data_IF_327730294647
#
_entry.id   IF_327730294647
#
_cell.length_a   1.000
_cell.length_b   1.000
_cell.length_c   1.000
_cell.angle_alpha   90.00
_cell.angle_beta   90.00
_cell.angle_gamma   90.00
#
_symmetry.space_group_name_H-M   'P 1'
#
loop_
_entity.id
_entity.type
_entity.pdbx_description
1 polymer ?
#
# COMPACT_ATOMS: atom_id res chain seq x y z
N UNK A 1 -28.34 17.09 -58.83
CA UNK A 1 -28.42 17.12 -57.39
C UNK A 1 -28.46 15.61 -57.19
N UNK A 2 -27.72 14.85 -56.54
CA UNK A 2 -27.26 13.16 -55.56
C UNK A 2 -27.63 13.29 -54.32
N UNK A 3 -29.12 12.87 -54.04
CA UNK A 3 -29.63 13.10 -52.61
C UNK A 3 -28.30 12.34 -51.54
N UNK A 4 -27.37 12.87 -50.97
CA UNK A 4 -26.98 11.91 -49.93
C UNK A 4 -27.47 11.12 -49.03
N UNK A 5 -26.71 9.81 -49.49
CA UNK A 5 -27.41 8.61 -48.69
C UNK A 5 -27.44 8.39 -47.25
N UNK A 6 -28.54 8.12 -46.96
CA UNK A 6 -28.75 8.42 -45.37
C UNK A 6 -27.97 7.10 -44.80
N UNK A 7 -27.05 7.39 -43.55
CA UNK A 7 -26.73 6.07 -42.95
C UNK A 7 -27.46 5.13 -42.68
N UNK A 8 -26.99 4.11 -42.22
CA UNK A 8 -27.75 3.16 -41.27
C UNK A 8 -27.51 3.16 -39.98
N UNK A 9 -28.39 2.87 -39.28
CA UNK A 9 -28.22 2.48 -37.81
C UNK A 9 -26.94 2.03 -37.00
N UNK A 10 -26.18 1.05 -38.06
CA UNK A 10 -24.92 0.43 -37.79
C UNK A 10 -23.82 1.63 -38.14
N UNK A 11 -23.56 1.96 -39.09
CA UNK A 11 -22.98 3.15 -39.46
C UNK A 11 -23.06 4.66 -38.72
N UNK A 12 -24.12 4.37 -38.24
CA UNK A 12 -24.00 5.51 -37.29
C UNK A 12 -23.64 5.47 -35.69
N UNK A 13 -23.97 4.40 -35.52
CA UNK A 13 -22.83 3.57 -34.24
C UNK A 13 -21.47 3.55 -34.21
N UNK A 14 -21.14 3.15 -35.32
CA UNK A 14 -19.98 2.84 -35.71
C UNK A 14 -18.90 4.26 -35.29
N UNK A 15 -19.60 5.09 -36.59
CA UNK A 15 -19.33 6.64 -36.39
C UNK A 15 -18.88 7.41 -35.08
N UNK A 16 -19.98 6.80 -34.33
CA UNK A 16 -20.04 7.46 -32.94
C UNK A 16 -19.29 6.82 -31.91
N UNK A 17 -18.75 5.56 -32.49
CA UNK A 17 -17.34 4.99 -31.88
C UNK A 17 -16.28 5.33 -31.78
N UNK A 18 -16.06 5.01 -33.29
CA UNK A 18 -14.74 5.87 -33.76
C UNK A 18 -14.51 7.31 -33.29
N UNK A 19 -15.56 8.33 -33.06
CA UNK A 19 -15.54 9.44 -32.73
C UNK A 19 -14.94 9.38 -30.99
N UNK A 20 -15.86 8.66 -30.45
CA UNK A 20 -15.49 8.46 -28.95
C UNK A 20 -13.95 8.00 -28.92
N UNK A 21 -13.66 7.36 -29.56
CA UNK A 21 -12.42 6.34 -29.59
C UNK A 21 -11.28 7.32 -30.05
N UNK A 22 -11.53 7.82 -30.70
CA UNK A 22 -10.37 9.18 -31.29
C UNK A 22 -10.34 10.55 -30.59
N UNK A 23 -11.89 10.51 -29.74
CA UNK A 23 -11.90 11.49 -28.80
C UNK A 23 -10.52 11.25 -27.76
N UNK A 24 -10.63 9.90 -26.78
CA UNK A 24 -10.22 9.18 -25.72
C UNK A 24 -8.55 8.98 -25.71
N UNK A 25 -8.72 8.61 -27.60
CA UNK A 25 -7.18 8.25 -27.75
C UNK A 25 -6.26 9.91 -27.50
N UNK A 26 -6.50 11.18 -27.80
CA UNK A 26 -6.05 12.83 -27.81
C UNK A 26 -6.17 12.52 -26.38
N UNK A 27 -7.70 12.57 -24.91
CA UNK A 27 -6.86 13.10 -24.31
C UNK A 27 -6.91 12.00 -23.32
N UNK A 28 -6.89 10.98 -23.36
CA UNK A 28 -5.93 9.93 -21.86
C UNK A 28 -4.36 10.92 -21.86
N UNK A 29 -3.72 10.79 -23.06
CA UNK A 29 -2.21 11.36 -22.83
C UNK A 29 -2.14 12.71 -22.19
N UNK A 30 -3.09 13.81 -22.57
CA UNK A 30 -3.51 14.83 -21.81
C UNK A 30 -3.75 14.91 -20.02
N UNK A 31 -4.89 14.15 -20.04
CA UNK A 31 -4.95 13.50 -18.48
C UNK A 31 -3.80 13.09 -17.77
N UNK A 32 -2.79 12.38 -18.39
CA UNK A 32 -2.14 11.60 -18.09
C UNK A 32 -0.98 12.49 -17.52
N UNK A 33 -0.71 13.48 -18.26
CA UNK A 33 0.59 14.88 -18.29
C UNK A 33 0.29 15.26 -17.18
N UNK A 34 -1.17 15.52 -17.07
CA UNK A 34 -1.40 16.20 -15.66
C UNK A 34 -1.97 15.72 -14.67
N UNK A 35 -2.28 14.46 -14.59
CA UNK A 35 -1.51 13.43 -13.10
C UNK A 35 -0.41 13.78 -13.05
N UNK A 36 0.37 13.53 -14.09
CA UNK A 36 1.95 13.44 -13.82
C UNK A 36 2.53 14.69 -12.95
N UNK A 37 2.02 15.56 -13.32
CA UNK A 37 2.17 17.20 -12.69
C UNK A 37 2.09 17.28 -11.82
N UNK A 38 0.57 17.09 -11.09
CA UNK A 38 -0.11 17.08 -10.48
C UNK A 38 1.10 16.21 -9.04
N UNK A 39 1.42 14.66 -9.24
CA UNK A 39 2.46 13.79 -8.61
C UNK A 39 3.44 14.45 -8.61
N UNK A 40 4.34 15.09 -9.26
CA UNK A 40 5.04 15.44 -9.23
C UNK A 40 5.40 16.95 -8.42
N UNK A 41 4.42 17.59 -8.16
CA UNK A 41 4.62 18.77 -7.44
C UNK A 41 4.35 18.43 -6.31
N UNK A 42 3.77 16.92 -5.69
CA UNK A 42 3.13 16.90 -4.34
C UNK A 42 4.39 15.91 -4.04
N UNK A 43 5.22 15.70 -4.69
CA UNK A 43 6.36 14.56 -4.59
C UNK A 43 7.32 15.91 -4.19
N UNK A 44 7.53 17.02 -4.82
CA UNK A 44 8.18 18.15 -4.63
C UNK A 44 7.92 18.72 -3.25
N UNK A 45 6.91 18.64 -2.74
CA UNK A 45 6.43 19.31 -1.35
C UNK A 45 6.95 18.88 -0.18
N UNK A 46 6.60 17.29 -0.46
CA UNK A 46 7.38 16.20 0.91
C UNK A 46 8.58 16.77 0.97
N UNK A 47 9.36 16.45 -0.26
CA UNK A 47 10.81 17.04 0.13
C UNK A 47 11.57 15.44 0.78
N UNK A 48 13.05 15.72 0.91
CA UNK A 48 13.59 14.57 1.62
C UNK A 48 13.08 14.22 3.02
N UNK A 49 12.91 13.27 3.89
CA UNK A 49 12.35 12.65 4.51
C UNK A 49 13.62 12.55 6.22
N UNK A 50 12.85 13.15 6.76
CA UNK A 50 13.84 12.88 7.83
C UNK A 50 13.69 12.14 9.15
N UNK A 51 14.74 11.85 9.60
CA UNK A 51 13.79 10.12 10.64
C UNK A 51 12.72 11.04 11.92
N UNK A 52 12.68 11.92 11.84
CA UNK A 52 11.50 12.28 12.37
C UNK A 52 10.40 12.07 11.74
N UNK A 53 10.29 12.52 10.33
CA UNK A 53 9.52 12.26 9.25
C UNK A 53 8.79 10.69 9.42
N UNK A 54 10.01 9.59 9.50
CA UNK A 54 9.68 8.57 9.11
C UNK A 54 9.14 7.72 10.23
N UNK A 55 9.65 8.55 11.40
CA UNK A 55 9.04 8.06 13.13
C UNK A 55 7.66 8.11 12.83
N UNK A 56 7.31 9.46 13.08
CA UNK A 56 5.80 9.98 12.91
C UNK A 56 4.80 9.13 11.88
N UNK A 57 5.57 9.21 10.65
CA UNK A 57 4.83 8.47 9.59
C UNK A 57 4.46 6.75 9.90
N UNK A 58 5.94 5.91 10.18
CA UNK A 58 5.69 4.64 10.71
C UNK A 58 4.94 4.46 11.88
N UNK A 59 5.27 5.65 12.90
CA UNK A 59 3.83 5.04 14.10
C UNK A 59 2.45 4.92 13.14
N UNK A 60 2.37 6.16 12.30
CA UNK A 60 0.39 6.31 11.91
C UNK A 60 0.50 5.24 11.09
N UNK A 61 1.48 4.63 9.81
CA UNK A 61 0.97 3.43 9.21
C UNK A 61 0.79 2.30 10.20
N UNK A 62 1.24 1.87 11.39
CA UNK A 62 1.27 1.02 11.90
C UNK A 62 0.05 1.40 12.68
N UNK A 63 -0.52 2.37 13.48
CA UNK A 63 -1.94 2.18 13.52
C UNK A 63 -2.80 2.42 12.75
N UNK A 64 -2.96 2.56 11.81
CA UNK A 64 -3.66 2.10 10.67
C UNK A 64 -3.73 0.57 10.24
N UNK A 65 -2.62 -0.11 9.87
CA UNK A 65 -2.38 -1.17 9.31
C UNK A 65 -2.04 -2.20 10.29
N UNK A 66 -1.61 -2.01 11.37
CA UNK A 66 -1.31 -2.95 12.27
C UNK A 66 -2.46 -3.81 13.58
N UNK A 67 -1.86 -4.51 14.11
CA UNK A 67 -2.18 -5.39 15.01
C UNK A 67 -2.85 -4.46 16.35
N UNK A 68 -3.76 -3.86 16.78
CA UNK A 68 -3.75 -3.82 18.03
C UNK A 68 -4.22 -4.81 18.77
N UNK A 69 -3.98 -4.33 20.16
CA UNK A 69 -4.55 -4.64 21.37
C UNK A 69 -6.14 -4.21 21.77
N UNK A 70 -6.71 -5.18 22.22
CA UNK A 70 -8.43 -4.77 22.25
C UNK A 70 -8.68 -5.36 23.66
N UNK A 71 -9.24 -4.98 24.72
CA UNK A 71 -10.21 -5.58 25.63
C UNK A 71 -9.93 -6.75 26.13
N UNK A 72 -10.78 -7.56 24.91
CA UNK A 72 -10.76 -8.46 25.28
C UNK A 72 -10.21 -9.89 24.12
N UNK A 73 -8.83 -9.34 23.92
CA UNK A 73 -7.66 -10.16 23.42
C UNK A 73 -6.83 -8.95 23.38
N UNK A 74 -6.03 -9.02 24.52
CA UNK A 74 -4.78 -8.26 25.32
C UNK A 74 -3.54 -9.19 24.12
N UNK A 75 -3.15 -8.02 23.30
CA UNK A 75 -1.68 -8.41 22.76
C UNK A 75 -1.14 -7.23 22.52
N UNK A 76 0.28 -7.35 23.16
CA UNK A 76 1.39 -6.27 23.21
C UNK A 76 2.10 -6.49 21.96
N UNK A 77 1.52 -6.93 20.66
CA UNK A 77 2.82 -7.89 19.68
C UNK A 77 3.21 -6.87 18.80
N UNK A 78 3.95 -6.74 18.29
CA UNK A 78 3.98 -5.47 17.06
C UNK A 78 3.91 -6.88 16.23
N UNK A 79 2.78 -6.55 14.69
CA UNK A 79 2.66 -7.27 14.04
C UNK A 79 2.51 -6.15 12.90
N UNK A 80 2.58 -6.25 11.91
CA UNK A 80 1.82 -5.52 10.61
C UNK A 80 1.52 -6.15 9.29
N UNK A 81 0.90 -6.08 8.65
CA UNK A 81 0.69 -7.02 7.43
C UNK A 81 -0.11 -5.75 6.43
N UNK A 82 0.58 -6.37 5.04
CA UNK A 82 0.34 -4.96 4.07
C UNK A 82 0.60 -6.12 2.64
N UNK A 83 0.65 -5.88 1.46
CA UNK A 83 0.74 -6.53 0.08
C UNK A 83 1.07 -5.51 -1.13
N UNK A 84 1.50 -4.02 -0.54
CA UNK A 84 2.45 -3.00 -0.57
C UNK A 84 3.82 -3.15 -0.44
N UNK A 85 4.76 -3.39 -1.51
CA UNK A 85 6.12 -3.50 -1.09
C UNK A 85 6.80 -2.64 -0.47
N UNK A 86 6.21 -1.29 -1.23
CA UNK A 86 6.77 0.21 -1.12
C UNK A 86 6.42 0.73 0.73
N UNK A 87 5.18 -0.10 1.19
CA UNK A 87 5.02 0.28 2.75
C UNK A 87 5.62 -1.17 3.23
N UNK A 88 5.88 -1.70 3.04
CA UNK A 88 6.57 -3.06 3.74
C UNK A 88 8.30 -2.38 3.45
N UNK A 89 8.55 -1.82 2.94
CA UNK A 89 10.33 -1.27 2.73
C UNK A 89 10.16 0.23 3.89
N UNK A 90 8.85 0.98 3.71
CA UNK A 90 9.22 1.96 4.34
C UNK A 90 8.76 1.55 5.81
N UNK A 91 8.15 0.65 6.42
CA UNK A 91 7.52 0.21 7.66
C UNK A 91 9.26 -0.65 7.97
N UNK A 92 9.97 -1.00 7.28
CA UNK A 92 11.14 -1.50 7.85
C UNK A 92 12.08 -1.20 7.86
N UNK A 93 11.85 0.21 7.47
CA UNK A 93 13.07 1.41 7.60
C UNK A 93 12.52 2.30 9.33
N UNK A 94 11.36 2.35 9.13
CA UNK A 94 10.73 2.90 10.64
C UNK A 94 11.49 1.86 11.43
N UNK A 95 11.02 0.40 11.76
CA UNK A 95 11.25 -0.26 12.85
C UNK A 95 12.66 -0.27 13.01
N UNK A 96 13.92 -0.38 11.67
CA UNK A 96 15.07 0.28 12.11
C UNK A 96 15.49 1.71 12.70
N UNK A 97 14.69 2.70 12.64
CA UNK A 97 14.78 3.62 13.46
C UNK A 97 14.29 3.35 15.06
N UNK A 98 13.29 3.02 15.02
CA UNK A 98 13.07 2.77 16.60
C UNK A 98 13.94 1.36 16.76
N UNK A 99 15.09 1.08 16.43
CA UNK A 99 16.08 0.57 17.24
C UNK A 99 15.72 -1.14 17.24
N UNK A 100 14.82 -1.68 16.45
CA UNK A 100 14.58 -3.05 16.09
C UNK A 100 16.13 -3.47 15.06
N UNK A 101 16.75 -4.38 15.88
CA UNK A 101 17.63 -5.49 15.38
C UNK A 101 17.15 -6.30 14.40
N UNK A 102 17.71 -6.89 13.29
CA UNK A 102 17.54 -7.89 12.26
C UNK A 102 16.63 -9.02 12.78
N UNK A 103 17.35 -9.82 13.60
CA UNK A 103 17.51 -10.62 14.42
C UNK A 103 15.70 -11.02 15.09
N UNK A 104 15.14 -9.31 15.47
CA UNK A 104 14.25 -9.37 16.31
C UNK A 104 12.80 -9.68 14.90
N UNK A 105 13.23 -9.74 13.69
CA UNK A 105 12.19 -9.94 12.85
C UNK A 105 12.10 -11.40 12.28
N UNK A 106 10.53 -11.65 11.93
CA UNK A 106 10.05 -12.87 11.72
C UNK A 106 8.83 -12.35 10.71
N UNK A 107 9.04 -13.19 9.23
CA UNK A 107 8.19 -12.83 8.32
C UNK A 107 7.38 -13.81 8.17
N UNK A 108 5.98 -13.82 7.42
CA UNK A 108 5.27 -14.80 6.92
C UNK A 108 4.13 -14.44 6.02
N UNK A 109 4.45 -15.07 4.80
CA UNK A 109 3.63 -14.90 3.38
C UNK A 109 2.35 -14.95 3.98
N UNK A 110 1.04 -14.25 3.51
CA UNK A 110 -0.36 -15.04 3.46
C UNK A 110 -0.55 -14.85 2.13
N UNK A 111 -0.95 -16.03 1.42
CA UNK A 111 -0.89 -15.81 0.18
C UNK A 111 -2.35 -16.99 -0.15
N UNK A 112 -3.05 -17.08 -1.15
CA UNK A 112 -3.86 -18.01 -1.75
C UNK A 112 -3.54 -19.47 -2.26
N UNK A 113 -4.04 -20.38 -1.70
CA UNK A 113 -3.15 -21.98 -2.13
C UNK A 113 -3.45 -21.93 -3.56
N UNK A 114 -3.99 -21.08 -4.56
CA UNK A 114 -4.03 -21.41 -6.10
C UNK A 114 -2.92 -20.43 -6.89
N UNK A 115 -2.17 -19.45 -5.88
CA UNK A 115 -1.14 -19.03 -6.38
C UNK A 115 0.19 -19.06 -6.32
N UNK A 116 0.88 -18.66 -6.67
CA UNK A 116 2.23 -19.39 -6.97
C UNK A 116 3.68 -19.20 -5.74
N UNK A 117 3.31 -19.79 -4.76
CA UNK A 117 3.93 -19.79 -3.74
C UNK A 117 5.40 -19.15 -3.48
N UNK A 118 5.87 -20.02 -4.53
CA UNK A 118 7.50 -19.90 -4.20
C UNK A 118 7.83 -18.56 -5.15
N UNK A 119 6.84 -18.29 -5.99
CA UNK A 119 7.83 -16.66 -6.93
C UNK A 119 7.11 -15.89 -5.83
N UNK A 120 6.20 -16.25 -4.82
CA UNK A 120 5.54 -14.52 -3.81
C UNK A 120 6.51 -15.09 -2.91
N UNK A 121 7.29 -15.76 -2.96
CA UNK A 121 7.93 -15.57 -1.41
C UNK A 121 9.46 -15.44 -1.57
N UNK A 122 9.80 -15.53 -3.20
CA UNK A 122 11.13 -14.91 -4.20
C UNK A 122 11.03 -13.56 -3.92
N UNK A 123 9.97 -13.21 -4.49
CA UNK A 123 9.83 -11.64 -4.47
C UNK A 123 9.64 -10.75 -3.14
N UNK A 124 9.16 -11.51 -2.28
CA UNK A 124 9.20 -10.95 -0.61
C UNK A 124 10.42 -11.42 0.16
N UNK A 125 11.52 -12.38 -0.09
CA UNK A 125 12.89 -12.14 -0.01
C UNK A 125 13.52 -10.73 -0.28
N UNK A 126 13.11 -10.62 -1.65
CA UNK A 126 13.81 -9.21 -2.56
C UNK A 126 13.11 -8.27 -1.81
N UNK A 127 12.20 -7.69 -1.65
CA UNK A 127 10.83 -7.01 -1.23
C UNK A 127 12.55 -6.33 0.39
N UNK A 128 12.57 -7.59 1.14
CA UNK A 128 12.40 -7.26 2.65
C UNK A 128 14.31 -7.28 2.82
N UNK A 129 15.05 -8.51 2.22
CA UNK A 129 16.57 -8.46 2.05
C UNK A 129 16.69 -9.01 3.35
N UNK A 130 15.88 -9.86 3.37
CA UNK A 130 15.90 -10.67 5.41
C UNK A 130 16.30 -12.28 5.10
N UNK A 131 17.22 -12.76 5.51
CA UNK A 131 17.46 -14.32 4.96
C UNK A 131 16.41 -14.89 5.70
N UNK A 132 16.29 -15.86 4.59
CA UNK A 132 15.00 -17.09 4.38
C UNK A 132 14.82 -17.44 5.78
N UNK A 133 16.09 -17.66 6.64
CA UNK A 133 15.91 -18.73 7.91
C UNK A 133 14.77 -17.83 9.06
N UNK A 134 14.31 -16.26 8.65
CA UNK A 134 13.01 -15.31 8.94
C UNK A 134 11.86 -15.53 8.49
N UNK A 135 11.91 -16.14 7.29
CA UNK A 135 10.49 -17.10 6.52
C UNK A 135 9.82 -17.99 7.73
N UNK A 136 8.84 -17.42 8.37
CA UNK A 136 7.56 -18.89 8.55
C UNK A 136 7.24 -19.25 7.31
N UNK A 137 6.73 -20.82 7.84
CA UNK A 137 5.88 -21.70 6.91
C UNK A 137 4.37 -20.05 6.56
N UNK A 138 4.00 -20.25 4.97
CA UNK A 138 3.38 -19.65 4.94
C UNK A 138 1.78 -19.66 4.65
N UNK A 139 1.06 -18.84 5.21
CA UNK A 139 -0.04 -19.18 5.60
C UNK A 139 -1.00 -19.16 4.33
N UNK A 140 -1.31 -20.29 4.17
CA UNK A 140 -2.71 -20.81 2.63
C UNK A 140 -3.99 -20.58 2.88
N UNK A 141 -4.47 -19.24 2.43
CA UNK A 141 -6.28 -19.39 1.96
C UNK A 141 -7.05 -20.10 1.40
N UNK A 142 -7.69 -20.15 2.06
CA UNK A 142 -8.41 -21.36 0.54
C UNK A 142 -9.43 -20.33 0.17
N UNK A 143 -9.79 -20.81 -1.20
CA UNK A 143 -11.23 -20.49 -2.10
C UNK A 143 -12.17 -20.05 -1.12
N UNK A 144 -12.89 -19.24 -1.00
CA UNK A 144 -14.06 -18.57 -0.76
C UNK A 144 -14.84 -18.72 -2.11
N UNK A 145 -16.30 -19.73 -2.50
CA UNK A 145 -16.35 -19.72 -3.51
C UNK A 145 -17.87 -18.71 -3.48
N UNK A 146 -18.37 -17.56 -2.61
CA UNK A 146 -19.04 -16.78 -2.46
C UNK A 146 -18.08 -15.35 -2.16
N UNK A 147 -16.91 -15.28 -3.43
CA UNK A 147 -16.32 -14.29 -3.64
C UNK A 147 -15.61 -14.38 -4.98
N UNK A 148 -16.05 -13.15 -5.70
CA UNK A 148 -15.32 -13.34 -7.35
C UNK A 148 -13.84 -12.26 -6.72
N UNK A 149 -12.84 -13.39 -7.18
CA UNK A 149 -11.40 -12.71 -6.91
C UNK A 149 -11.10 -11.63 -8.23
N UNK A 150 -10.78 -10.52 -7.84
CA UNK A 150 -10.34 -9.56 -9.24
C UNK A 150 -8.52 -9.90 -8.96
N UNK A 151 -7.74 -9.61 -8.06
CA UNK A 151 -6.74 -9.61 -8.09
C UNK A 151 -5.98 -11.37 -8.33
N UNK A 152 -5.81 -11.67 -9.16
CA UNK A 152 -4.98 -12.89 -9.50
C UNK A 152 -4.02 -12.31 -11.21
N UNK A 153 -2.94 -13.50 -11.41
CA UNK A 153 -2.06 -13.20 -12.12
C UNK A 153 -0.49 -13.04 -11.49
N UNK A 154 0.38 -12.90 -12.56
CA UNK A 154 1.62 -13.17 -12.33
C UNK A 154 1.87 -12.34 -10.96
N UNK A 155 1.43 -10.84 -11.42
CA UNK A 155 1.50 -9.49 -10.28
C UNK A 155 1.17 -9.85 -8.57
N UNK A 156 0.08 -10.85 -8.46
CA UNK A 156 -0.56 -10.96 -6.91
C UNK A 156 0.84 -11.75 -5.68
N UNK A 157 1.54 -11.09 -5.46
CA UNK A 157 2.48 -11.82 -4.34
C UNK A 157 2.05 -11.94 -3.48
N UNK A 158 0.77 -12.02 -2.90
CA UNK A 158 0.16 -11.98 -1.30
C UNK A 158 0.14 -11.13 -0.30
N UNK A 159 -0.09 -10.86 0.85
CA UNK A 159 -0.05 -10.10 2.18
C UNK A 159 1.58 -10.73 2.54
N UNK A 160 2.36 -9.63 3.17
CA UNK A 160 3.14 -10.15 3.91
C UNK A 160 3.36 -9.62 5.56
N UNK A 161 3.24 -11.03 6.22
CA UNK A 161 3.17 -10.30 7.97
C UNK A 161 4.68 -10.02 8.54
N UNK A 162 4.65 -8.96 8.73
CA UNK A 162 5.86 -8.68 9.45
C UNK A 162 5.69 -8.95 10.96
N UNK A 163 6.66 -9.56 11.72
CA UNK A 163 6.12 -9.83 13.04
C UNK A 163 7.64 -9.10 13.91
N UNK A 164 7.87 -8.42 14.73
CA UNK A 164 8.73 -8.30 15.86
C UNK A 164 8.56 -9.04 17.17
N UNK A 165 9.66 -9.84 16.97
CA UNK A 165 10.31 -10.63 18.27
C UNK A 165 9.88 -9.66 19.73
N UNK A 166 9.40 -10.24 20.75
CA UNK A 166 9.66 -9.72 22.17
C UNK A 166 9.52 -8.33 22.32
N UNK A 167 8.34 -7.42 21.89
CA UNK A 167 8.06 -6.74 21.07
C UNK A 167 6.97 -5.80 22.01
N UNK A 168 6.24 -6.10 23.13
CA UNK A 168 6.37 -5.81 24.34
C UNK A 168 6.20 -4.20 24.30
N UNK A 169 7.51 -4.01 24.69
CA UNK A 169 7.83 -2.75 25.20
C UNK A 169 7.67 -1.62 23.77
N UNK A 170 8.01 -2.22 22.59
CA UNK A 170 8.12 -0.79 21.33
C UNK A 170 6.87 -1.11 20.72
N UNK A 171 5.50 -1.65 21.12
CA UNK A 171 4.27 -1.93 21.32
C UNK A 171 3.57 -0.57 21.81
N UNK A 172 4.51 -0.30 23.19
CA UNK A 172 3.82 0.78 24.18
C UNK A 172 4.42 2.20 23.53
N UNK A 173 5.89 2.08 23.28
CA UNK A 173 6.21 3.01 22.68
C UNK A 173 5.86 3.79 21.18
N UNK A 174 4.88 2.91 20.10
CA UNK A 174 4.78 3.16 19.20
C UNK A 174 2.96 3.42 19.47
N UNK A 175 2.69 3.53 20.81
CA UNK A 175 1.40 3.58 21.02
C UNK A 175 1.13 5.05 21.76
N UNK A 176 2.07 4.95 22.10
CA UNK A 176 2.76 6.67 23.00
C UNK A 176 2.89 7.86 21.84
N UNK A 177 3.72 7.01 20.79
CA UNK A 177 4.07 7.93 19.43
C UNK A 177 2.79 8.14 18.94
N UNK A 178 1.94 7.52 18.48
CA UNK A 178 0.58 7.68 17.76
C UNK A 178 -0.70 8.47 18.82
N UNK A 179 -0.39 8.30 20.03
CA UNK A 179 -1.28 9.24 20.77
C UNK A 179 -0.71 10.76 20.83
N UNK A 180 0.65 10.94 21.10
CA UNK A 180 1.38 12.16 20.83
C UNK A 180 1.41 12.96 19.40
N UNK A 181 1.56 12.21 18.47
CA UNK A 181 0.96 12.87 17.23
C UNK A 181 -0.30 13.18 16.91
N UNK A 182 -1.66 12.79 17.87
CA UNK A 182 -2.64 12.79 17.52
C UNK A 182 -3.16 14.18 18.00
N UNK A 183 -2.79 14.14 19.51
CA UNK A 183 -2.95 14.99 20.56
C UNK A 183 -2.27 16.47 19.98
N UNK A 184 -0.60 16.18 19.58
CA UNK A 184 -0.15 17.90 19.26
C UNK A 184 -1.05 18.14 17.42
N UNK A 185 -1.28 17.24 16.66
CA UNK A 185 -2.06 18.32 15.70
C UNK A 185 -3.54 18.38 16.25
N UNK A 186 -4.22 17.96 17.37
CA UNK A 186 -5.28 19.34 17.56
C UNK A 186 -4.74 20.76 18.17
N UNK A 187 -3.80 20.52 18.41
CA UNK A 187 -3.34 21.99 18.74
C UNK A 187 -2.33 22.90 18.05
N UNK A 188 -2.30 22.74 16.55
CA UNK A 188 -1.31 23.11 15.45
C UNK A 188 -2.57 24.42 15.16
N UNK A 189 -2.16 25.50 15.27
CA UNK A 189 -2.76 26.48 14.86
C UNK A 189 -2.75 26.14 13.36
N UNK A 190 -4.12 26.77 13.08
CA UNK A 190 -4.62 26.88 11.97
C UNK A 190 -3.40 27.78 10.98
N UNK A 191 -2.84 27.20 9.51
CA UNK A 191 -2.25 27.76 9.24
C UNK A 191 -2.76 28.25 8.26
N UNK A 192 -2.86 30.27 8.85
CA UNK A 192 -3.46 30.99 7.96
C UNK A 192 -3.61 30.88 6.44
N UNK A 193 -4.40 30.93 5.60
CA UNK A 193 -4.70 30.58 4.33
C UNK A 193 -3.96 31.60 3.44
N UNK A 194 -2.87 31.02 2.75
CA UNK A 194 -2.38 31.50 1.67
C UNK A 194 -3.50 32.77 0.73
N UNK A 195 -3.20 33.97 1.07
CA UNK A 195 -4.05 35.39 0.41
C UNK A 195 -3.74 35.06 -1.14
#
# INVERSE_FOLDING_TARGET
>A
MPRSARLSREECAKRQADAVAAYWAAERPRREAVRQAIRADAAERIGLLTERDVLVAGAIAYWCEGSKSKPYRRSNRVIFINSDPQLIRFYLRFLRLAGVAQDQLAFRLSIHQSADVASAQEFWLDVTRAPPAQFRLPTLKRHNPRTVRLNVGEAYHGCLRIEVLRSGPLYKQIEGWCQAVMARAEVMPDSESPS
#
